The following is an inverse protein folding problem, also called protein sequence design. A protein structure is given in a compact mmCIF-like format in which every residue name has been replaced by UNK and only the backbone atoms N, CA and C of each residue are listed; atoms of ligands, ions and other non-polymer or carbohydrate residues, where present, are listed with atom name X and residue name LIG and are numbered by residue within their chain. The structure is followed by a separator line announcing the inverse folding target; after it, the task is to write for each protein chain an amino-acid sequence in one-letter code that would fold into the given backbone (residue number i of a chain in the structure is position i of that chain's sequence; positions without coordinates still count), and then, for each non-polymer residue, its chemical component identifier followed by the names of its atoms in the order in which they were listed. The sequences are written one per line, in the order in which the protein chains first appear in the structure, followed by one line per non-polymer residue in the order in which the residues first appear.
data_IF_461242179725
#
_entry.id   IF_461242179725
#
_cell.length_a   1.000
_cell.length_b   1.000
_cell.length_c   1.000
_cell.angle_alpha   90.00
_cell.angle_beta   90.00
_cell.angle_gamma   90.00
#
_symmetry.space_group_name_H-M   'P 1'
#
loop_
_entity.id
_entity.type
_entity.pdbx_description
1 polymer ?
#
# COMPACT_ATOMS: atom_id res chain seq x y z
N UNK A 1 13.77 -0.02 1.87
CA UNK A 1 12.38 -1.12 2.51
C UNK A 1 11.90 -1.31 3.53
N UNK A 2 12.94 -1.92 4.92
CA UNK A 2 12.55 -2.07 5.94
C UNK A 2 11.68 -1.09 6.75
N UNK A 3 12.42 -0.09 6.72
CA UNK A 3 12.26 1.23 7.48
C UNK A 3 11.24 1.50 7.04
N UNK A 4 10.44 2.15 6.29
CA UNK A 4 9.53 1.99 5.45
C UNK A 4 8.31 0.91 6.02
N UNK A 5 8.16 -0.43 5.65
CA UNK A 5 7.12 -1.13 6.00
C UNK A 5 7.11 -0.82 7.42
N UNK A 6 7.88 -0.98 8.20
CA UNK A 6 7.75 -1.13 9.77
C UNK A 6 6.92 0.36 10.00
N UNK A 7 7.48 1.70 9.89
CA UNK A 7 6.67 2.73 9.83
C UNK A 7 5.52 2.87 9.76
N UNK A 8 5.14 2.14 8.14
CA UNK A 8 3.22 1.83 8.37
C UNK A 8 2.95 0.89 8.79
N UNK A 9 3.29 -0.15 8.84
CA UNK A 9 2.78 -1.14 10.41
C UNK A 9 2.37 -0.25 11.23
N UNK A 10 3.55 0.78 12.35
CA UNK A 10 3.33 1.34 13.19
C UNK A 10 2.06 2.54 13.13
N UNK A 11 2.17 3.35 12.14
CA UNK A 11 1.23 3.94 11.44
C UNK A 11 -0.26 3.90 11.90
N UNK A 12 -0.13 2.81 10.37
CA UNK A 12 -1.81 2.11 9.98
C UNK A 12 -2.12 0.66 10.86
N UNK A 13 -1.67 0.50 11.53
CA UNK A 13 -2.18 -0.44 12.55
C UNK A 13 -3.73 -0.20 13.33
N UNK A 14 -4.20 -0.91 12.88
CA UNK A 14 -5.91 -0.80 13.30
C UNK A 14 -6.68 0.25 12.42
N UNK A 15 -6.13 1.04 11.72
CA UNK A 15 -6.78 1.95 10.39
C UNK A 15 -6.41 1.19 8.87
N UNK A 16 -5.73 0.41 8.58
CA UNK A 16 -5.65 -0.06 7.31
C UNK A 16 -5.97 -1.44 7.30
N UNK A 17 -6.77 -1.96 7.35
CA UNK A 17 -7.52 -3.50 7.11
C UNK A 17 -6.04 -4.08 6.58
N UNK A 18 -6.18 -3.52 5.14
CA UNK A 18 -5.13 -4.69 4.53
C UNK A 18 -2.94 -4.17 4.92
N UNK A 19 -3.21 -3.68 6.14
CA UNK A 19 -1.82 -3.30 6.00
C UNK A 19 -1.22 -4.74 6.17
N UNK A 20 -1.28 -5.54 6.61
CA UNK A 20 -0.50 -7.25 6.67
C UNK A 20 -0.02 -7.27 5.49
N UNK A 21 -1.25 -7.53 4.66
CA UNK A 21 -1.18 -8.01 3.15
C UNK A 21 0.04 -6.77 2.38
N UNK A 22 -0.44 -5.66 2.79
CA UNK A 22 0.53 -5.03 1.79
C UNK A 22 2.11 -4.88 2.11
N UNK A 23 2.04 -4.91 3.70
CA UNK A 23 3.60 -4.84 4.35
C UNK A 23 4.60 -6.56 3.64
N UNK A 24 3.50 -7.62 3.37
CA UNK A 24 4.34 -9.02 2.68
C UNK A 24 4.32 -8.22 1.59
N UNK A 25 3.53 -8.00 0.76
CA UNK A 25 3.62 -7.65 -0.58
C UNK A 25 4.49 -6.90 -1.33
N UNK A 26 5.26 -5.43 -0.21
CA UNK A 26 6.05 -4.71 -0.73
C UNK A 26 7.43 -5.45 -0.04
N UNK A 27 7.30 -5.80 0.92
CA UNK A 27 8.75 -7.31 1.49
C UNK A 27 8.95 -8.18 0.31
N UNK A 28 8.28 -8.72 -0.44
CA UNK A 28 8.19 -9.83 -1.42
C UNK A 28 8.72 -9.06 -2.88
N UNK A 29 8.26 -7.95 -3.18
CA UNK A 29 8.19 -7.39 -4.41
C UNK A 29 9.21 -6.50 -4.56
N UNK A 30 8.81 -5.85 -4.08
CA UNK A 30 9.62 -4.35 -4.08
C UNK A 30 11.10 -4.18 -3.35
N UNK A 31 12.49 -4.02 -3.68
CA UNK A 31 13.93 -4.14 -3.66
C UNK A 31 14.35 -2.67 -3.51
N UNK A 32 13.66 -1.42 -4.04
CA UNK A 32 13.86 0.33 -4.04
C UNK A 32 13.78 0.79 -2.78
N UNK A 33 14.47 1.65 -2.44
CA UNK A 33 13.85 3.11 -1.54
C UNK A 33 12.87 3.30 -2.24
N UNK A 34 11.61 3.23 -0.65
CA UNK A 34 10.37 3.70 -0.67
C UNK A 34 10.30 5.81 -0.49
N UNK A 35 10.13 6.48 -1.40
CA UNK A 35 10.07 7.70 -1.78
C UNK A 35 9.01 8.36 -0.43
N UNK A 36 9.32 9.23 -0.39
CA UNK A 36 8.57 10.11 0.57
C UNK A 36 7.00 10.18 -0.05
N UNK A 37 7.24 10.68 -1.55
CA UNK A 37 5.69 11.01 -2.32
C UNK A 37 4.72 9.21 -1.71
N UNK A 38 5.53 8.01 -2.23
CA UNK A 38 4.59 6.42 -2.33
C UNK A 38 4.33 6.71 -1.22
N UNK A 39 5.48 6.89 0.19
CA UNK A 39 4.77 6.86 1.66
C UNK A 39 3.87 7.42 1.76
N UNK A 40 3.43 8.90 1.72
CA UNK A 40 1.84 9.69 1.62
C UNK A 40 0.92 9.16 0.83
N UNK A 41 1.20 8.99 -0.37
CA UNK A 41 0.14 8.06 -1.60
C UNK A 41 -0.44 6.99 -0.51
N UNK A 42 0.37 6.07 0.01
CA UNK A 42 -0.25 4.59 0.32
C UNK A 42 -0.64 5.41 2.10
N UNK A 43 -0.52 6.26 2.82
CA UNK A 43 -1.35 6.79 3.90
C UNK A 43 -2.84 7.11 2.95
N UNK A 44 -2.69 7.88 1.99
CA UNK A 44 -4.04 8.18 1.81
C UNK A 44 -5.01 7.27 1.14
N UNK A 45 -4.38 5.69 0.30
CA UNK A 45 -4.80 5.08 -0.08
C UNK A 45 -5.82 4.09 0.84
N UNK A 46 -4.91 4.03 2.12
CA UNK A 46 -5.35 3.76 3.23
C UNK A 46 -6.71 4.47 3.88
N UNK A 47 -6.93 5.54 3.87
CA UNK A 47 -7.92 6.18 4.32
C UNK A 47 -9.06 6.38 3.25
N UNK A 48 -9.58 6.54 2.09
CA UNK A 48 -10.22 6.27 0.91
C UNK A 48 -10.53 4.96 0.00
N UNK A 49 -9.58 3.82 0.13
CA UNK A 49 -9.77 2.85 -0.52
C UNK A 49 -10.65 1.97 0.55
N UNK A 50 -11.44 1.19 0.41
CA UNK A 50 -12.18 0.37 0.99
C UNK A 50 -11.68 -1.07 1.11
N UNK A 51 -11.52 -1.93 2.20
CA UNK A 51 -10.89 -2.98 2.28
C UNK A 51 -11.26 -4.05 1.39
N UNK A 52 -12.49 -4.01 0.53
CA UNK A 52 -12.70 -5.19 -0.34
C UNK A 52 -11.87 -4.54 -1.87
N UNK A 53 -11.64 -3.56 -1.88
CA UNK A 53 -10.83 -2.67 -2.77
C UNK A 53 -11.56 -2.17 -3.99
N UNK A 54 -13.45 -2.61 -3.92
CA UNK A 54 -14.16 -1.97 -4.77
C UNK A 54 -14.18 -0.59 -5.05
N UNK A 55 -13.96 0.11 -4.29
CA UNK A 55 -13.95 1.64 -4.62
C UNK A 55 -12.48 2.16 -5.19
N UNK A 56 -11.43 1.12 -5.74
CA UNK A 56 -10.40 1.47 -6.06
C UNK A 56 -10.26 1.58 -8.19
N UNK A 57 -9.77 3.49 -8.31
CA UNK A 57 -9.82 3.45 -9.68
C UNK A 57 -8.41 3.45 -10.00
N UNK A 58 -7.92 2.57 -11.43
CA UNK A 58 -6.50 1.81 -11.80
C UNK A 58 -6.39 3.14 -13.04
N UNK A 59 -7.25 4.03 -13.41
CA UNK A 59 -6.85 5.06 -13.84
C UNK A 59 -6.52 6.35 -12.88
N UNK A 60 -6.87 5.90 -11.78
CA UNK A 60 -6.26 7.07 -10.69
C UNK A 60 -4.58 7.64 -10.31
N UNK A 61 -3.88 8.54 -10.18
CA UNK A 61 -2.54 8.82 -10.03
C UNK A 61 -2.03 7.85 -8.99
N UNK A 62 -2.35 7.36 -8.79
CA UNK A 62 -1.78 6.14 -8.03
C UNK A 62 -0.39 5.40 -8.09
N UNK A 63 0.67 5.53 -6.97
CA UNK A 63 2.07 4.98 -7.76
C UNK A 63 1.83 3.69 -8.27
N UNK A 64 2.69 3.32 -9.22
CA UNK A 64 2.38 1.50 -9.71
C UNK A 64 2.40 0.86 -8.31
N UNK A 65 3.43 1.39 -7.64
CA UNK A 65 3.59 -0.14 -6.05
C UNK A 65 1.87 -0.52 -5.84
N UNK A 66 1.21 0.81 -5.77
CA UNK A 66 -0.20 0.09 -5.20
C UNK A 66 -0.96 -0.55 -6.43
N UNK A 67 -0.85 0.10 -7.64
CA UNK A 67 -1.47 -0.64 -8.66
C UNK A 67 -0.84 -1.96 -8.83
N UNK A 68 0.09 -2.12 -8.63
CA UNK A 68 0.61 -3.90 -8.61
C UNK A 68 0.32 -4.36 -7.71
N UNK A 69 -0.29 -3.90 -5.91
CA UNK A 69 -0.24 -4.72 -5.35
C UNK A 69 -1.84 -4.92 -5.26
N UNK A 70 -2.76 -3.81 -5.65
CA UNK A 70 -4.50 -4.31 -5.87
C UNK A 70 -4.60 -5.53 -7.17
N UNK A 71 -3.84 -5.88 -8.04
CA UNK A 71 -3.46 -6.43 -9.23
C UNK A 71 -3.30 -7.69 -8.32
N UNK A 72 -2.34 -7.92 -7.31
CA UNK A 72 -1.52 -9.39 -6.28
C UNK A 72 -2.83 -9.28 -5.78
N UNK A 73 -3.65 -8.55 -5.04
CA UNK A 73 -5.01 -9.03 -3.94
C UNK A 73 -5.98 -9.89 -5.27
N UNK A 74 -6.26 -9.55 -5.80
CA UNK A 74 -6.80 -10.22 -7.11
C UNK A 74 -6.78 -11.60 -7.25
N UNK A 75 -5.46 -11.74 -7.70
CA UNK A 75 -5.20 -13.54 -8.08
C UNK A 75 -4.73 -14.48 -6.79
#
# INVERSE_FOLDING_TARGET
VSIAVDAWKLALTGRFRLIGQWCEFVRMHHRHAITEDTWRQVLEFSRVVHEDLSNYDPEGAWPVLVDEFVDHMYR
#
